data_IF_288616547443
#
_entry.id   IF_288616547443
#
_cell.length_a   1.000
_cell.length_b   1.000
_cell.length_c   1.000
_cell.angle_alpha   90.00
_cell.angle_beta   90.00
_cell.angle_gamma   90.00
#
_symmetry.space_group_name_H-M   'P 1'
#
loop_
_entity.id
_entity.type
_entity.pdbx_description
1 polymer ?
#
# COMPACT_ATOMS: atom_id res chain seq x y z
N UNK A 1 28.21 22.98 2.14
CA UNK A 1 26.86 23.58 1.72
C UNK A 1 25.97 22.67 0.73
N UNK A 2 25.39 22.43 0.54
CA UNK A 2 24.24 22.78 0.83
C UNK A 2 22.80 22.33 1.38
N UNK A 3 22.43 22.38 2.97
CA UNK A 3 20.83 22.05 3.47
C UNK A 3 20.07 23.13 2.50
N UNK A 4 19.05 22.08 1.96
CA UNK A 4 18.16 22.21 1.85
C UNK A 4 16.65 21.13 2.22
N UNK A 5 16.66 21.67 3.54
CA UNK A 5 15.33 21.62 3.60
C UNK A 5 13.74 21.62 2.77
N UNK A 6 13.46 20.88 2.69
CA UNK A 6 12.35 20.91 1.64
C UNK A 6 11.07 20.62 2.59
N UNK A 7 10.50 21.46 3.32
CA UNK A 7 8.92 21.53 3.90
C UNK A 7 8.08 20.47 3.19
N UNK A 8 7.03 19.61 3.55
CA UNK A 8 5.59 19.64 3.09
C UNK A 8 5.62 19.13 1.67
N UNK A 9 5.92 18.09 1.29
CA UNK A 9 5.91 17.49 -0.28
C UNK A 9 6.47 16.39 -0.43
N UNK A 10 6.42 14.71 -0.13
CA UNK A 10 7.24 13.56 -0.27
C UNK A 10 7.52 13.26 -1.36
N UNK A 11 9.10 13.78 -1.68
CA UNK A 11 9.74 13.46 -2.78
C UNK A 11 9.45 11.95 -3.46
N UNK A 12 8.71 11.91 -4.70
CA UNK A 12 8.69 10.60 -5.28
C UNK A 12 9.90 9.71 -5.29
N UNK A 13 9.52 8.40 -5.05
CA UNK A 13 10.85 7.47 -4.62
C UNK A 13 10.95 6.57 -6.30
N UNK A 14 12.18 6.97 -5.89
CA UNK A 14 13.02 6.26 -7.10
C UNK A 14 12.55 5.41 -7.88
N UNK A 15 12.40 3.84 -7.12
CA UNK A 15 11.84 3.23 -7.67
C UNK A 15 11.06 2.20 -6.71
N UNK A 16 10.38 1.34 -7.38
CA UNK A 16 9.75 0.33 -5.80
C UNK A 16 10.65 -1.09 -6.01
N UNK A 17 11.65 -0.99 -6.49
CA UNK A 17 12.40 -2.62 -7.51
C UNK A 17 13.69 -2.47 -7.92
N UNK A 18 14.47 -1.13 -7.38
CA UNK A 18 15.96 -0.64 -8.15
C UNK A 18 17.21 -0.89 -7.04
N UNK A 19 15.95 -0.71 -5.58
CA UNK A 19 17.55 -0.69 -4.67
C UNK A 19 17.06 -1.56 -3.23
N UNK A 20 15.84 -2.48 -3.23
CA UNK A 20 15.81 -3.90 -2.40
C UNK A 20 15.63 -3.18 -1.20
N UNK A 21 15.43 -1.92 -1.22
CA UNK A 21 15.16 -1.58 0.64
C UNK A 21 13.61 -0.84 0.78
N UNK A 22 13.67 -0.59 1.78
CA UNK A 22 12.25 -0.89 2.32
C UNK A 22 11.47 0.23 1.99
N UNK A 23 10.11 0.03 1.96
CA UNK A 23 9.14 1.28 0.93
C UNK A 23 8.96 2.19 2.53
N UNK A 24 8.75 3.27 2.21
CA UNK A 24 8.35 4.58 2.98
C UNK A 24 7.46 5.00 2.93
N UNK A 25 6.31 4.95 3.95
CA UNK A 25 5.08 5.77 3.51
C UNK A 25 5.05 7.01 3.70
N UNK A 26 5.34 8.16 3.32
CA UNK A 26 5.58 9.73 3.86
C UNK A 26 4.19 10.17 3.45
N UNK A 27 3.04 10.11 3.01
CA UNK A 27 1.68 10.84 2.93
C UNK A 27 0.46 9.02 3.47
N UNK A 28 -0.39 10.33 3.30
CA UNK A 28 -1.56 9.32 3.98
C UNK A 28 -2.54 9.76 3.39
N UNK A 29 -4.03 8.97 2.63
CA UNK A 29 -4.88 9.53 1.57
C UNK A 29 -6.05 8.76 2.80
N UNK A 30 -7.05 9.58 3.46
CA UNK A 30 -7.85 9.53 4.09
C UNK A 30 -9.38 7.77 3.38
N UNK A 31 -9.80 7.42 3.82
CA UNK A 31 -10.82 6.45 3.44
C UNK A 31 -12.08 6.97 3.49
N UNK A 32 -11.67 8.15 2.95
CA UNK A 32 -13.43 8.29 1.89
C UNK A 32 -13.79 8.25 1.34
N UNK A 33 -15.59 8.44 0.82
CA UNK A 33 -15.87 8.19 -0.40
C UNK A 33 -15.73 8.54 -1.81
N UNK A 34 -15.35 9.90 -1.69
CA UNK A 34 -14.47 10.53 -2.95
C UNK A 34 -12.94 10.03 -3.13
N UNK A 35 -12.68 9.48 -2.09
CA UNK A 35 -10.62 9.04 -2.20
C UNK A 35 -10.87 7.42 -2.75
N UNK A 36 -11.51 6.72 -2.04
CA UNK A 36 -12.19 5.26 -2.77
C UNK A 36 -12.62 5.11 -3.68
N UNK A 37 -13.52 5.92 -4.54
CA UNK A 37 -14.40 5.94 -6.10
C UNK A 37 -13.18 6.38 -7.10
N UNK A 38 -11.99 7.24 -6.52
CA UNK A 38 -11.10 7.75 -7.34
C UNK A 38 -10.11 6.53 -7.97
N UNK A 39 -9.90 5.81 -6.64
CA UNK A 39 -8.51 4.30 -6.71
C UNK A 39 -9.83 3.28 -7.36
N UNK A 40 -11.17 3.24 -6.93
CA UNK A 40 -11.58 2.43 -7.92
C UNK A 40 -12.20 2.41 -9.39
N UNK A 41 -12.22 3.74 -9.88
CA UNK A 41 -12.23 4.17 -10.90
C UNK A 41 -10.96 3.91 -11.64
N UNK A 42 -9.61 4.00 -11.23
CA UNK A 42 -8.11 3.00 -11.77
C UNK A 42 -8.29 1.82 -11.79
N UNK A 43 -8.80 1.11 -10.80
CA UNK A 43 -9.14 -0.55 -10.57
C UNK A 43 -9.97 -0.86 -12.16
N UNK A 44 -10.94 -0.15 -12.49
CA UNK A 44 -11.56 -0.92 -13.35
C UNK A 44 -10.83 -0.16 -14.89
N UNK A 45 -10.12 0.66 -14.71
CA UNK A 45 -9.60 1.08 -16.14
C UNK A 45 -8.47 -0.01 -16.19
N UNK A 46 -8.63 -0.63 -17.38
CA UNK A 46 -7.39 -1.53 -18.06
C UNK A 46 -5.99 -0.54 -18.29
N UNK A 47 -5.14 -1.71 -17.73
CA UNK A 47 -3.85 -0.90 -17.86
C UNK A 47 -3.66 0.32 -17.09
N UNK A 48 -4.35 0.55 -15.60
CA UNK A 48 -4.12 1.58 -15.07
C UNK A 48 -3.25 1.49 -13.68
N UNK A 49 -3.69 0.18 -13.45
CA UNK A 49 -3.42 -0.62 -12.23
C UNK A 49 -3.04 -1.62 -11.86
N UNK A 50 -2.17 -2.13 -10.86
CA UNK A 50 -2.22 -3.21 -10.22
C UNK A 50 -2.39 -3.73 -8.97
N UNK A 51 -3.37 -4.64 -8.71
CA UNK A 51 -3.31 -5.26 -7.36
C UNK A 51 -2.71 -6.02 -6.62
N UNK A 52 -2.38 -5.99 -5.55
CA UNK A 52 -0.66 -7.02 -4.63
C UNK A 52 -1.33 -7.47 -3.60
N UNK A 53 -1.64 -8.44 -3.02
CA UNK A 53 -1.45 -8.63 -1.78
C UNK A 53 -0.12 -9.05 -1.30
N UNK A 54 0.00 -7.95 0.19
CA UNK A 54 1.10 -8.13 1.13
C UNK A 54 0.80 -8.68 2.10
N UNK A 55 1.62 -9.88 2.58
CA UNK A 55 1.83 -10.49 3.63
C UNK A 55 2.83 -10.55 4.20
N UNK A 56 3.36 -10.42 5.51
CA UNK A 56 4.60 -10.67 6.37
C UNK A 56 4.98 -11.96 6.04
N UNK A 57 6.46 -11.86 6.51
CA UNK A 57 7.21 -12.72 5.76
C UNK A 57 8.04 -12.91 6.60
N UNK A 58 9.14 -13.97 6.50
CA UNK A 58 10.92 -14.44 7.74
C UNK A 58 11.27 -15.40 7.64
N UNK A 59 12.32 -15.54 7.86
CA UNK A 59 13.07 -16.72 7.44
C UNK A 59 13.13 -17.79 8.23
N UNK A 60 12.76 -17.33 9.46
CA UNK A 60 12.60 -18.83 10.51
C UNK A 60 10.67 -18.19 11.07
N UNK A 61 10.67 -19.11 11.59
CA UNK A 61 9.39 -19.27 12.76
C UNK A 61 8.97 -17.59 13.54
N UNK A 62 10.54 -18.06 14.59
CA UNK A 62 10.35 -16.59 15.19
C UNK A 62 10.88 -15.29 14.62
N UNK A 63 10.91 -15.02 13.08
CA UNK A 63 11.36 -13.91 12.89
C UNK A 63 9.56 -13.58 11.76
N UNK A 64 9.34 -14.87 11.66
CA UNK A 64 7.89 -14.30 10.84
C UNK A 64 6.69 -13.90 12.33
N UNK A 65 6.75 -14.24 13.15
CA UNK A 65 6.37 -14.11 14.42
C UNK A 65 6.36 -12.60 14.91
N UNK A 66 6.87 -12.57 14.63
CA UNK A 66 8.13 -10.96 15.04
C UNK A 66 7.44 -9.89 13.92
N UNK A 67 7.89 -10.01 12.92
CA UNK A 67 7.06 -9.63 11.59
C UNK A 67 5.66 -8.64 11.72
N UNK A 68 5.24 -10.38 11.76
CA UNK A 68 3.41 -10.23 11.82
C UNK A 68 2.79 -9.20 12.92
N UNK A 69 3.57 -9.25 14.29
CA UNK A 69 3.71 -8.50 15.02
C UNK A 69 4.02 -7.21 15.26
N UNK A 70 5.33 -6.36 14.50
CA UNK A 70 5.32 -5.60 13.91
C UNK A 70 4.33 -4.70 12.58
N UNK A 71 3.90 -5.19 11.90
CA UNK A 71 2.81 -5.22 10.78
C UNK A 71 2.10 -4.95 11.53
N UNK A 72 1.19 -5.49 12.20
CA UNK A 72 -0.19 -5.15 12.93
C UNK A 72 -0.33 -4.17 13.70
N UNK A 73 0.61 -3.73 14.76
CA UNK A 73 1.45 -2.60 15.53
C UNK A 73 1.32 -1.19 15.09
N UNK A 74 1.97 -1.64 14.40
CA UNK A 74 3.08 -0.57 13.73
C UNK A 74 1.85 0.44 12.25
N UNK A 75 1.76 -0.70 11.83
CA UNK A 75 0.98 -0.19 10.32
C UNK A 75 -1.13 -0.64 10.52
N UNK A 76 -1.17 -1.83 11.17
CA UNK A 76 -2.42 -1.99 10.33
C UNK A 76 -3.24 -0.90 11.56
N UNK A 77 -2.86 -1.19 12.38
CA UNK A 77 -3.39 -0.81 14.13
C UNK A 77 -3.44 0.92 13.96
N UNK A 78 -2.19 1.14 13.04
CA UNK A 78 -2.25 2.46 12.90
C UNK A 78 -2.96 3.48 11.88
N UNK A 79 -3.03 2.40 10.97
CA UNK A 79 -3.76 2.99 9.49
C UNK A 79 -5.53 2.67 9.81
N UNK A 80 -5.89 2.33 10.01
CA UNK A 80 -6.89 1.35 10.70
C UNK A 80 -7.85 2.59 11.49
N UNK A 81 -7.07 3.11 13.27
CA UNK A 81 -7.27 4.06 13.81
C UNK A 81 -7.27 5.72 12.83
N UNK A 82 -6.82 5.57 12.17
CA UNK A 82 -6.48 6.62 11.07
C UNK A 82 -7.49 6.82 10.31
N UNK A 83 -8.07 5.57 9.99
CA UNK A 83 -9.03 5.46 8.72
C UNK A 83 -8.57 6.36 7.55
N UNK A 84 -7.02 5.51 7.13
CA UNK A 84 -6.47 5.77 6.12
C UNK A 84 -5.28 4.56 5.30
N UNK A 85 -5.23 5.17 4.12
CA UNK A 85 -4.14 4.32 3.30
C UNK A 85 -3.01 4.90 3.41
N UNK A 86 -2.00 4.20 3.41
CA UNK A 86 -0.57 4.73 3.40
C UNK A 86 -0.26 4.95 1.61
N UNK A 87 0.67 6.36 1.40
CA UNK A 87 0.70 6.59 0.32
C UNK A 87 2.27 6.86 -0.46
N UNK A 88 2.73 6.28 -1.41
CA UNK A 88 3.83 6.14 -2.03
C UNK A 88 3.85 6.91 -3.35
N UNK A 89 4.16 8.12 -3.60
CA UNK A 89 4.56 8.74 -4.87
C UNK A 89 5.79 7.77 -5.33
N UNK A 90 5.77 7.46 -6.56
CA UNK A 90 6.78 6.88 -6.95
C UNK A 90 7.64 7.18 -8.60
N UNK A 91 8.58 7.63 -8.70
CA UNK A 91 8.83 8.61 -9.91
C UNK A 91 9.88 8.39 -10.55
N UNK A 92 10.40 8.68 -11.72
CA UNK A 92 11.12 8.46 -12.16
C UNK A 92 12.07 9.95 -12.59
N UNK A 93 13.41 10.09 -12.25
CA UNK A 93 14.25 11.58 -12.35
C UNK A 93 14.01 12.15 -13.71
N UNK A 94 13.87 11.04 -14.66
CA UNK A 94 14.01 11.63 -16.09
C UNK A 94 12.81 11.52 -17.27
N UNK A 95 11.63 10.93 -16.40
CA UNK A 95 10.64 11.07 -16.95
C UNK A 95 9.39 11.59 -16.37
N UNK A 96 8.65 12.37 -16.91
CA UNK A 96 7.87 13.17 -16.51
C UNK A 96 6.48 11.94 -16.43
N UNK A 97 6.61 10.98 -17.30
CA UNK A 97 5.40 10.17 -17.75
C UNK A 97 5.23 8.24 -16.93
N UNK A 98 5.89 8.63 -15.36
CA UNK A 98 6.38 7.04 -15.08
C UNK A 98 5.98 7.41 -13.66
N UNK A 99 4.92 8.71 -13.33
CA UNK A 99 4.83 8.68 -11.91
C UNK A 99 3.43 7.71 -12.10
N UNK A 100 3.49 6.89 -10.56
CA UNK A 100 3.31 6.27 -10.07
C UNK A 100 2.50 6.40 -8.89
N UNK A 101 1.43 5.82 -8.41
CA UNK A 101 0.85 6.08 -6.67
C UNK A 101 0.14 4.74 -5.77
N UNK A 102 1.64 4.67 -5.00
CA UNK A 102 1.26 3.29 -4.05
C UNK A 102 0.02 3.22 -3.43
N UNK A 103 -0.67 2.91 -3.46
CA UNK A 103 -2.29 2.87 -2.06
C UNK A 103 -2.31 1.43 -0.97
N UNK A 104 -1.94 1.56 -0.07
CA UNK A 104 -1.62 0.62 0.91
C UNK A 104 -2.38 0.78 1.76
N UNK A 105 -3.54 0.00 1.94
CA UNK A 105 -4.98 -0.45 2.44
C UNK A 105 -4.38 -1.26 3.68
N UNK A 106 -5.07 -0.82 5.14
CA UNK A 106 -4.88 -1.79 6.00
C UNK A 106 -6.04 -3.22 5.38
N UNK A 107 -6.18 -4.07 6.32
CA UNK A 107 -7.53 -4.72 6.58
C UNK A 107 -8.70 -4.03 6.93
N UNK A 108 -9.74 -3.69 6.03
CA UNK A 108 -10.98 -2.89 5.78
C UNK A 108 -12.13 -3.38 5.15
N UNK A 109 -13.24 -2.69 5.29
CA UNK A 109 -14.47 -3.09 3.73
C UNK A 109 -13.90 -2.66 2.86
N UNK A 110 -13.44 -1.69 1.89
CA UNK A 110 -12.58 -1.48 1.17
C UNK A 110 -11.87 -2.84 0.27
N UNK A 111 -10.83 -3.08 1.34
CA UNK A 111 -10.07 -4.07 1.11
C UNK A 111 -10.47 -5.46 0.62
N UNK A 112 -11.32 -6.24 1.53
CA UNK A 112 -11.72 -6.83 1.68
C UNK A 112 -12.72 -7.15 0.43
N UNK A 113 -13.36 -5.86 -0.07
CA UNK A 113 -14.36 -6.14 -1.26
C UNK A 113 -13.77 -5.97 -2.41
N UNK A 114 -12.46 -5.15 -2.50
CA UNK A 114 -11.71 -6.01 -3.99
C UNK A 114 -11.34 -6.55 -4.34
N UNK A 115 -10.79 -7.87 -2.93
CA UNK A 115 -10.12 -9.23 -2.84
C UNK A 115 -10.77 -9.97 -2.93
N UNK A 116 -12.19 -9.99 -2.49
CA UNK A 116 -13.72 -10.86 -2.66
C UNK A 116 -13.76 -10.52 -4.09
N UNK A 117 -13.74 -9.11 -4.88
CA UNK A 117 -13.95 -9.42 -6.54
C UNK A 117 -12.60 -10.06 -7.23
N UNK A 118 -11.79 -9.47 -6.58
CA UNK A 118 -10.58 -10.25 -7.70
C UNK A 118 -10.17 -11.33 -7.55
N UNK A 119 -10.30 -12.17 -6.24
CA UNK A 119 -9.91 -13.58 -5.58
C UNK A 119 -10.41 -13.95 -4.44
N UNK A 120 -11.50 -14.21 -4.69
CA UNK A 120 -12.69 -14.69 -3.19
C UNK A 120 -12.55 -15.80 -2.40
N UNK A 121 -11.43 -16.31 -3.19
CA UNK A 121 -10.91 -17.61 -2.64
C UNK A 121 -9.54 -17.63 -1.74
N UNK A 122 -8.90 -16.35 -1.89
CA UNK A 122 -7.55 -16.14 -1.24
C UNK A 122 -8.71 -15.29 -0.17
N UNK A 123 -9.63 -14.32 -0.52
CA UNK A 123 -10.09 -13.54 0.86
C UNK A 123 -10.76 -14.69 1.52
N UNK A 124 -11.05 -15.55 1.39
CA UNK A 124 -11.70 -16.68 2.26
C UNK A 124 -10.54 -17.78 3.06
N UNK A 125 -9.32 -17.07 2.31
CA UNK A 125 -8.50 -17.84 2.79
C UNK A 125 -7.92 -16.85 4.29
N UNK A 126 -8.04 -15.86 3.77
CA UNK A 126 -6.95 -14.31 4.51
C UNK A 126 -8.38 -14.35 5.87
N UNK A 127 -9.48 -14.26 5.84
CA UNK A 127 -10.34 -13.68 6.88
C UNK A 127 -10.51 -15.50 7.80
N UNK A 128 -10.40 -16.48 7.10
CA UNK A 128 -10.26 -17.71 8.09
C UNK A 128 -9.14 -17.95 9.08
N UNK A 129 -8.14 -17.59 8.04
CA UNK A 129 -6.56 -17.66 8.83
C UNK A 129 -6.21 -16.31 9.79
N UNK A 130 -7.25 -15.34 9.54
CA UNK A 130 -7.27 -14.40 10.83
C UNK A 130 -5.60 -13.88 10.23
N UNK A 131 -5.40 -13.77 8.81
CA UNK A 131 -3.38 -13.69 8.61
C UNK A 131 -3.63 -12.29 8.30
N UNK A 132 -2.57 -11.50 9.04
CA UNK A 132 -2.33 -10.27 8.63
C UNK A 132 -1.97 -9.94 7.10
N UNK A 133 -2.59 -8.75 6.53
CA UNK A 133 -2.30 -8.69 5.16
C UNK A 133 -2.37 -7.19 5.01
N UNK A 134 -2.17 -6.86 3.56
CA UNK A 134 -2.06 -5.15 3.23
C UNK A 134 -2.48 -5.49 1.71
N UNK A 135 -3.94 -4.67 1.33
CA UNK A 135 -4.03 -4.55 0.25
C UNK A 135 -3.02 -3.63 -0.55
N UNK A 136 -2.56 -3.64 -1.77
CA UNK A 136 -1.73 -2.77 -2.46
C UNK A 136 -2.11 -2.75 -3.14
N UNK A 137 -2.90 -1.56 -4.05
CA UNK A 137 -2.77 -0.93 -5.45
C UNK A 137 -1.88 -0.32 -6.24
N UNK A 138 -1.42 -0.52 -6.73
CA UNK A 138 -0.30 0.45 -7.82
C UNK A 138 -0.87 1.30 -9.02
N UNK A 139 -1.50 2.44 -9.02
CA UNK A 139 -1.66 3.09 -10.30
C UNK A 139 -1.23 3.93 -10.78
N UNK A 140 -1.39 4.14 -12.06
CA UNK A 140 -0.75 5.22 -12.58
C UNK A 140 -1.47 6.57 -12.39
N UNK A 141 -0.85 7.96 -12.58
CA UNK A 141 -0.95 9.34 -12.57
C UNK A 141 -2.46 9.31 -13.57
#
# INVERSE_FOLDING_TARGET
MRLLASGGGGQPQHSLVASGGPLRIVQRMRLEPAQLEGVQRKIHQEGASCECLAIPAGNEAVELMQQTQILNDSFIRYMQEKMAAGIINVGFPDFQQGLYVVHIFPPCEFSHTQLDLAAPDLNRRVIQANQSHLLVVITTV
#
